data_IF_587104883722
#
_entry.id   IF_587104883722
#
_cell.length_a   1.000
_cell.length_b   1.000
_cell.length_c   1.000
_cell.angle_alpha   90.00
_cell.angle_beta   90.00
_cell.angle_gamma   90.00
#
_symmetry.space_group_name_H-M   'P 1'
#
loop_
_entity.id
_entity.type
_entity.pdbx_description
1 polymer ?
#
# COMPACT_ATOMS: atom_id res chain seq x y z
N UNK A 1 0.52 1.73 9.47
CA UNK A 1 -0.71 -0.01 8.87
C UNK A 1 -1.39 0.39 7.56
N UNK A 2 -1.45 -0.20 6.26
CA UNK A 2 -2.40 0.27 5.47
C UNK A 2 -3.10 -0.64 4.63
N UNK A 3 -4.18 -0.18 4.52
CA UNK A 3 -5.47 -1.74 3.73
C UNK A 3 -5.79 -0.49 2.20
N UNK A 4 -6.43 -1.40 2.07
CA UNK A 4 -7.42 -1.39 0.57
C UNK A 4 -8.67 -1.73 1.00
N UNK A 5 -9.84 -0.64 0.68
CA UNK A 5 -11.03 -0.84 1.32
C UNK A 5 -12.05 0.14 0.48
N UNK A 6 -13.44 -0.71 0.81
CA UNK A 6 -14.58 0.27 -0.12
C UNK A 6 -15.05 0.59 0.82
N UNK A 7 -14.72 0.29 2.29
CA UNK A 7 -15.44 1.07 3.32
C UNK A 7 -14.97 2.39 4.15
N UNK A 8 -14.56 3.48 3.38
CA UNK A 8 -14.09 4.81 3.79
C UNK A 8 -13.98 5.33 4.90
N UNK A 9 -15.20 5.45 5.00
CA UNK A 9 -15.74 6.69 6.18
C UNK A 9 -15.78 5.40 7.30
N UNK A 10 -15.61 4.00 7.37
CA UNK A 10 -15.81 3.01 8.36
C UNK A 10 -14.00 2.97 9.15
N UNK A 11 -13.13 3.16 7.84
CA UNK A 11 -11.59 3.61 8.47
C UNK A 11 -11.04 5.14 8.73
N UNK A 12 -11.61 5.70 8.10
CA UNK A 12 -11.80 7.25 8.47
C UNK A 12 -11.85 7.44 10.39
N UNK A 13 -13.11 6.60 10.86
CA UNK A 13 -13.25 6.98 12.03
C UNK A 13 -12.44 6.28 13.46
N UNK A 14 -11.31 5.16 12.70
CA UNK A 14 -10.52 4.91 13.38
C UNK A 14 -9.00 5.49 12.67
N UNK A 15 -8.76 6.51 12.44
CA UNK A 15 -7.63 7.24 11.94
C UNK A 15 -6.66 7.03 10.82
N UNK A 16 -7.86 6.23 10.30
CA UNK A 16 -7.02 6.13 8.51
C UNK A 16 -7.31 7.11 7.82
N UNK A 17 -6.36 7.79 6.86
CA UNK A 17 -6.59 8.36 5.62
C UNK A 17 -6.70 8.16 4.23
N UNK A 18 -7.30 8.12 3.15
CA UNK A 18 -7.23 8.10 1.94
C UNK A 18 -5.94 8.45 1.13
N UNK A 19 -5.25 7.76 1.14
CA UNK A 19 -3.79 8.22 0.08
C UNK A 19 -3.94 7.88 -2.04
N UNK A 20 -3.48 8.72 -2.25
CA UNK A 20 -3.38 8.43 -4.03
C UNK A 20 -2.20 7.95 -4.06
N UNK A 21 -2.37 7.16 -5.08
CA UNK A 21 -1.48 6.26 -5.96
C UNK A 21 -0.67 5.35 -5.03
N UNK A 22 0.55 4.07 -5.81
CA UNK A 22 1.16 3.76 -5.27
C UNK A 22 3.03 4.51 -5.99
N UNK A 23 3.78 4.70 -5.42
CA UNK A 23 5.09 5.52 -5.66
C UNK A 23 5.65 4.51 -6.91
N UNK A 24 5.31 3.31 -7.24
CA UNK A 24 5.70 2.32 -7.93
C UNK A 24 4.28 1.64 -8.83
N UNK A 25 4.93 1.32 -10.26
CA UNK A 25 3.90 0.53 -11.08
C UNK A 25 3.75 -0.77 -10.56
N UNK A 26 2.64 -1.00 -10.78
CA UNK A 26 2.54 -2.71 -10.92
C UNK A 26 4.24 -3.55 -11.58
N UNK A 27 4.80 -3.40 -12.45
CA UNK A 27 5.11 -3.91 -12.88
C UNK A 27 6.72 -3.66 -12.20
N UNK A 28 6.91 -2.71 -11.22
CA UNK A 28 7.58 -2.10 -10.24
C UNK A 28 7.79 -3.20 -9.06
N UNK A 29 6.60 -3.09 -8.76
CA UNK A 29 6.03 -3.82 -7.85
C UNK A 29 6.53 -5.56 -7.78
N UNK A 30 6.65 -6.42 -9.07
CA UNK A 30 6.82 -7.81 -9.07
C UNK A 30 8.42 -7.70 -9.57
N UNK A 31 8.99 -6.48 -9.89
CA UNK A 31 10.39 -6.46 -9.32
C UNK A 31 11.04 -6.44 -8.64
N UNK A 32 10.36 -6.00 -7.64
CA UNK A 32 10.80 -5.90 -5.92
C UNK A 32 10.68 -7.46 -5.00
N UNK A 33 9.66 -7.93 -5.63
CA UNK A 33 8.89 -9.39 -5.28
C UNK A 33 10.18 -10.29 -5.29
N UNK A 34 10.83 -9.97 -7.27
CA UNK A 34 11.66 -10.92 -7.42
C UNK A 34 13.17 -10.41 -6.49
N UNK A 35 13.23 -9.59 -6.88
CA UNK A 35 14.73 -8.76 -5.83
C UNK A 35 14.67 -8.84 -4.41
N UNK A 36 14.15 -9.91 -3.96
CA UNK A 36 13.94 -9.91 -2.27
C UNK A 36 15.28 -10.01 -1.17
N UNK A 37 16.20 -9.32 -1.66
CA UNK A 37 17.24 -9.04 -0.95
C UNK A 37 16.94 -8.00 0.00
N UNK A 38 17.80 -8.12 1.37
CA UNK A 38 17.45 -7.44 2.60
C UNK A 38 16.98 -6.41 2.66
N UNK A 39 18.22 -5.94 1.34
CA UNK A 39 18.56 -4.28 1.66
C UNK A 39 17.22 -3.78 0.75
N UNK A 40 16.38 -4.07 0.18
CA UNK A 40 14.91 -3.53 -0.55
C UNK A 40 14.15 -3.62 0.22
N UNK A 41 13.91 -4.54 1.35
CA UNK A 41 12.96 -4.68 2.32
C UNK A 41 13.79 -3.37 3.79
N UNK A 42 14.55 -2.96 3.40
CA UNK A 42 14.49 -2.28 4.48
C UNK A 42 14.08 -0.47 4.58
N UNK A 43 14.05 -0.19 3.04
CA UNK A 43 14.05 0.83 1.96
C UNK A 43 12.34 0.97 1.78
N UNK A 44 11.65 -0.51 1.34
CA UNK A 44 10.24 -0.22 0.95
C UNK A 44 9.27 -0.75 1.94
N UNK A 45 8.57 0.13 2.88
CA UNK A 45 6.85 -0.36 3.64
C UNK A 45 6.44 -1.03 2.54
N UNK A 46 6.51 -2.30 1.78
CA UNK A 46 6.07 -2.95 0.77
C UNK A 46 4.56 -3.11 0.63
N UNK A 47 3.76 -2.64 2.03
CA UNK A 47 2.28 -2.29 2.26
C UNK A 47 1.71 -1.68 1.31
N UNK A 48 2.33 -0.43 1.02
CA UNK A 48 2.05 0.53 0.18
C UNK A 48 1.70 -0.07 -1.56
N UNK A 49 2.75 -0.63 -2.05
CA UNK A 49 3.09 -0.98 -3.12
C UNK A 49 2.32 -2.27 -3.84
N UNK A 50 1.75 -2.53 -2.52
CA UNK A 50 0.37 -4.09 -3.36
C UNK A 50 -0.59 -3.29 -4.03
N UNK A 51 -1.16 -3.98 -5.33
CA UNK A 51 -1.18 -4.13 -5.92
C UNK A 51 -3.01 -3.71 -5.89
N UNK A 52 -3.80 -2.97 -6.57
CA UNK A 52 -5.18 -2.93 -6.25
C UNK A 52 -6.20 -3.51 -7.35
N UNK A 53 -6.56 -4.75 -7.02
CA UNK A 53 -6.91 -5.47 -7.67
C UNK A 53 -8.46 -5.19 -7.84
N UNK A 54 -9.19 -4.62 -7.22
CA UNK A 54 -10.91 -4.19 -6.89
C UNK A 54 -10.94 -3.13 -6.95
N UNK A 55 -9.66 -2.08 -7.45
CA UNK A 55 -10.07 -0.55 -7.58
C UNK A 55 -10.53 0.04 -6.12
N UNK A 56 -10.03 0.01 -5.27
CA UNK A 56 -10.79 0.55 -4.23
C UNK A 56 -9.89 1.62 -3.49
N UNK A 57 -9.83 2.14 -2.44
CA UNK A 57 -9.47 2.68 -1.75
C UNK A 57 -8.27 2.70 -0.96
N UNK A 58 -6.96 3.00 -1.31
CA UNK A 58 -6.11 3.06 -0.28
C UNK A 58 -6.01 3.91 0.67
N UNK A 59 -6.28 3.40 1.71
CA UNK A 59 -6.30 4.30 3.06
C UNK A 59 -4.62 3.78 3.95
N UNK A 60 -4.40 4.62 4.78
CA UNK A 60 -3.64 4.70 5.86
C UNK A 60 -3.17 4.99 7.10
N UNK A 61 -3.10 4.34 8.13
CA UNK A 61 -3.19 4.48 9.54
C UNK A 61 -1.31 4.95 9.60
N UNK A 62 -0.92 6.11 10.61
CA UNK A 62 0.03 6.44 10.97
C UNK A 62 0.09 6.21 12.30
N UNK A 63 1.12 5.27 12.99
CA UNK A 63 0.95 4.62 14.23
C UNK A 63 2.31 5.62 14.94
#
# INVERSE_FOLDING_TARGET
MFVLTFETEFFARHGFTEIEGTPVTAEVFDEMCRSYDIGVAEFLDLSYVKPNILGNSRMLLVL
#
